data_IF_416382639527
#
_entry.id   IF_416382639527
#
_cell.length_a   1.000
_cell.length_b   1.000
_cell.length_c   1.000
_cell.angle_alpha   90.00
_cell.angle_beta   90.00
_cell.angle_gamma   90.00
#
_symmetry.space_group_name_H-M   'P 1'
#
loop_
_entity.id
_entity.type
_entity.pdbx_description
1 polymer ?
#
# COMPACT_ATOMS: atom_id res chain seq x y z
N UNK A 1 2.22 46.98 9.29
CA UNK A 1 0.96 45.94 9.99
C UNK A 1 2.02 44.55 10.25
N UNK A 2 1.94 44.39 11.70
CA UNK A 2 2.59 43.54 11.59
C UNK A 2 1.60 42.17 11.36
N UNK A 3 1.89 41.76 10.51
CA UNK A 3 0.58 40.06 10.34
C UNK A 3 0.83 39.07 11.15
N UNK A 4 -0.19 39.41 12.34
CA UNK A 4 -0.52 38.58 13.16
C UNK A 4 -0.70 36.62 12.54
N UNK A 5 -0.03 36.11 12.80
CA UNK A 5 -0.38 34.76 12.01
C UNK A 5 -1.53 34.22 13.00
N UNK A 6 -2.38 33.72 12.40
CA UNK A 6 -3.56 32.93 13.14
C UNK A 6 -3.30 31.59 14.05
N UNK A 7 -3.73 32.40 15.09
CA UNK A 7 -3.59 31.00 16.45
C UNK A 7 -4.55 30.95 17.20
N UNK A 8 -4.96 29.53 17.85
CA UNK A 8 -6.07 29.20 18.80
C UNK A 8 -5.69 29.73 20.08
N UNK A 9 -6.55 30.40 20.73
CA UNK A 9 -6.60 30.68 21.51
C UNK A 9 -6.55 29.59 23.11
N UNK A 10 -5.08 29.78 23.75
CA UNK A 10 -5.41 28.03 24.65
C UNK A 10 -5.75 28.64 26.26
N UNK A 11 -5.97 27.92 26.92
CA UNK A 11 -6.74 28.00 28.32
C UNK A 11 -5.95 29.55 28.96
N UNK A 12 -5.07 29.58 29.21
CA UNK A 12 -4.26 30.63 29.92
C UNK A 12 -4.11 31.60 29.03
N UNK A 13 -4.33 31.90 27.95
CA UNK A 13 -4.90 33.56 26.88
C UNK A 13 -6.02 33.68 27.39
N UNK A 14 -7.46 33.05 27.55
CA UNK A 14 -8.68 32.83 27.74
C UNK A 14 -8.58 34.11 29.55
N UNK A 15 -7.69 33.02 30.38
CA UNK A 15 -7.73 33.27 31.45
C UNK A 15 -6.83 35.00 31.36
N UNK A 16 -6.51 35.33 30.41
CA UNK A 16 -5.98 36.91 30.37
C UNK A 16 -7.15 37.44 30.01
N UNK A 17 -8.02 37.12 29.12
CA UNK A 17 -8.64 37.49 28.34
C UNK A 17 -9.75 38.16 29.61
N UNK A 18 -10.28 36.86 30.56
CA UNK A 18 -11.01 37.81 31.77
C UNK A 18 -10.33 38.70 32.50
N UNK A 19 -9.50 38.58 33.45
CA UNK A 19 -8.60 39.58 33.77
C UNK A 19 -8.68 41.00 33.34
N UNK A 20 -7.93 40.91 32.03
CA UNK A 20 -8.29 42.00 31.21
C UNK A 20 -9.84 42.85 30.83
N UNK A 21 -10.39 41.97 30.84
CA UNK A 21 -12.14 42.32 30.93
C UNK A 21 -12.34 43.16 31.98
N UNK A 22 -11.57 42.32 33.74
CA UNK A 22 -12.43 42.69 34.74
C UNK A 22 -11.51 44.28 34.91
N UNK A 23 -10.44 44.05 33.97
CA UNK A 23 -9.87 45.66 34.25
C UNK A 23 -10.50 46.88 33.94
N UNK A 24 -11.27 46.81 32.48
CA UNK A 24 -11.81 47.63 31.85
C UNK A 24 -11.29 47.72 30.22
N UNK A 25 -10.50 47.01 30.45
CA UNK A 25 -9.60 47.40 28.50
C UNK A 25 -10.32 46.98 27.61
N UNK A 26 -10.06 47.68 26.62
CA UNK A 26 -10.86 47.61 25.20
C UNK A 26 -10.46 46.23 24.46
N UNK A 27 -11.27 45.48 23.89
CA UNK A 27 -11.08 44.57 22.65
C UNK A 27 -9.75 44.63 22.30
N UNK A 28 -9.53 45.84 21.62
CA UNK A 28 -8.39 46.05 20.77
C UNK A 28 -6.65 45.96 21.48
N UNK A 29 -7.17 46.81 22.88
CA UNK A 29 -5.64 46.55 24.02
C UNK A 29 -5.57 45.48 24.20
N UNK A 30 -6.85 44.47 24.57
CA UNK A 30 -6.67 42.84 24.97
C UNK A 30 -5.48 42.16 23.84
N UNK A 31 -6.23 42.24 22.13
CA UNK A 31 -5.61 42.17 20.98
C UNK A 31 -4.03 42.30 21.17
N UNK A 32 -3.93 43.47 21.20
CA UNK A 32 -2.48 44.14 21.55
C UNK A 32 -1.46 43.24 22.73
N UNK A 33 -1.77 43.26 23.86
CA UNK A 33 -1.28 42.48 25.23
C UNK A 33 -1.12 40.70 24.55
N UNK A 34 -2.13 40.14 24.14
CA UNK A 34 -2.10 39.27 23.51
C UNK A 34 -1.24 38.96 22.48
N UNK A 35 -0.84 39.59 21.58
CA UNK A 35 -0.18 39.67 20.17
C UNK A 35 -0.92 38.67 19.55
N UNK A 36 -2.67 38.90 18.82
CA UNK A 36 -3.44 38.36 18.71
C UNK A 36 -4.57 39.76 17.54
N UNK A 37 -4.89 38.85 16.63
CA UNK A 37 -5.86 39.75 15.67
C UNK A 37 -6.88 40.06 16.57
N UNK A 38 -7.65 41.30 16.52
CA UNK A 38 -8.56 42.18 17.15
C UNK A 38 -9.64 41.21 16.85
N UNK A 39 -10.36 40.39 15.59
CA UNK A 39 -11.33 40.07 15.51
C UNK A 39 -11.49 38.25 16.16
N UNK A 40 -10.39 37.87 16.65
CA UNK A 40 -10.04 36.70 17.58
C UNK A 40 -10.49 36.89 18.78
N UNK A 41 -10.23 37.89 19.27
CA UNK A 41 -10.98 38.40 20.53
C UNK A 41 -12.19 38.79 20.60
N UNK A 42 -12.91 39.57 19.77
CA UNK A 42 -13.73 39.70 18.97
C UNK A 42 -15.27 38.65 18.94
N UNK A 43 -14.69 37.72 18.35
CA UNK A 43 -15.47 36.41 17.74
C UNK A 43 -15.52 35.48 19.27
N UNK A 44 -14.62 35.15 20.57
CA UNK A 44 -14.12 34.49 21.41
C UNK A 44 -14.68 35.30 22.29
N UNK A 45 -14.86 36.71 22.71
CA UNK A 45 -16.19 36.96 23.55
C UNK A 45 -17.50 37.05 22.84
N UNK A 46 -18.26 37.08 21.99
CA UNK A 46 -19.15 36.95 21.41
C UNK A 46 -19.31 35.40 21.48
N UNK A 47 -18.63 34.78 20.64
CA UNK A 47 -18.89 33.36 20.68
C UNK A 47 -19.26 32.38 22.11
N UNK A 48 -18.33 33.24 23.17
CA UNK A 48 -18.16 32.19 24.84
C UNK A 48 -18.38 32.90 25.62
N UNK A 49 -18.64 34.39 25.52
CA UNK A 49 -19.26 35.31 26.80
C UNK A 49 -20.91 34.94 26.71
N UNK A 50 -21.39 34.93 28.19
CA UNK A 50 -22.42 35.26 28.28
C UNK A 50 -23.20 35.88 28.75
N UNK A 51 -24.45 36.24 28.28
CA UNK A 51 -25.08 37.64 27.97
C UNK A 51 -25.55 38.22 29.11
N UNK A 52 -25.64 37.24 30.54
CA UNK A 52 -26.34 37.60 31.73
C UNK A 52 -24.99 37.52 32.76
N UNK A 53 -23.35 37.10 32.58
CA UNK A 53 -22.40 36.69 33.68
C UNK A 53 -21.07 37.80 33.04
N UNK A 54 -21.34 38.36 31.57
CA UNK A 54 -19.93 38.15 31.55
C UNK A 54 -19.14 37.36 30.91
N UNK A 55 -17.94 37.51 30.68
CA UNK A 55 -16.86 36.36 29.98
C UNK A 55 -16.41 35.66 30.90
N UNK A 56 -16.18 34.44 31.35
CA UNK A 56 -15.65 33.76 32.00
C UNK A 56 -14.56 32.54 31.11
N UNK A 57 -13.44 32.54 31.80
CA UNK A 57 -11.94 31.89 30.88
C UNK A 57 -12.59 30.37 31.19
N UNK A 58 -13.06 29.91 32.27
CA UNK A 58 -13.79 28.81 32.95
C UNK A 58 -14.38 28.08 31.58
N UNK A 59 -15.51 28.55 31.62
CA UNK A 59 -16.69 28.30 30.79
C UNK A 59 -16.19 28.65 29.11
N UNK A 60 -15.41 29.40 28.99
CA UNK A 60 -15.61 29.61 27.60
C UNK A 60 -14.19 28.70 26.88
N UNK A 61 -13.44 28.05 28.02
CA UNK A 61 -12.47 26.52 27.31
C UNK A 61 -13.53 25.09 27.74
N UNK A 62 -14.59 25.17 28.71
CA UNK A 62 -15.36 23.82 28.80
C UNK A 62 -16.11 23.85 27.44
N UNK A 63 -16.75 25.25 26.82
CA UNK A 63 -17.73 25.27 25.73
C UNK A 63 -16.81 25.30 24.70
N UNK A 64 -15.52 25.56 24.33
CA UNK A 64 -14.68 25.41 23.36
C UNK A 64 -14.28 23.65 23.88
N UNK A 65 -14.04 23.17 24.57
CA UNK A 65 -13.72 21.90 24.29
C UNK A 65 -15.20 21.22 24.07
N UNK A 66 -16.27 21.72 24.46
CA UNK A 66 -17.34 20.92 24.63
C UNK A 66 -18.20 21.01 22.75
N UNK A 67 -17.66 22.17 22.61
CA UNK A 67 -17.70 22.40 20.58
C UNK A 67 -16.53 21.49 20.04
N UNK A 68 -14.98 21.01 20.82
CA UNK A 68 -14.23 20.69 19.82
C UNK A 68 -14.28 19.30 19.66
N UNK A 69 -14.97 18.74 21.02
CA UNK A 69 -15.60 17.67 20.87
C UNK A 69 -17.04 17.23 20.36
N UNK A 70 -17.65 17.97 19.94
CA UNK A 70 -18.57 18.09 19.11
C UNK A 70 -18.00 18.25 17.54
N UNK A 71 -17.48 19.39 17.53
CA UNK A 71 -16.74 19.47 16.11
C UNK A 71 -15.74 17.90 15.63
N UNK A 72 -15.39 17.60 16.97
CA UNK A 72 -14.30 16.06 16.13
C UNK A 72 -14.99 14.81 15.37
N UNK A 73 -14.44 15.21 13.63
CA UNK A 73 -14.58 14.20 13.36
C UNK A 73 -16.35 13.35 12.97
N UNK A 74 -17.12 14.22 12.21
CA UNK A 74 -18.41 12.63 11.73
C UNK A 74 -16.99 11.31 11.24
N UNK A 75 -17.66 10.24 12.33
CA UNK A 75 -16.86 9.07 12.15
C UNK A 75 -17.75 8.30 10.96
N UNK A 76 -17.63 8.91 10.01
CA UNK A 76 -17.74 7.94 8.87
C UNK A 76 -17.83 6.88 9.08
N UNK A 77 -16.52 6.03 9.00
CA UNK A 77 -16.48 4.81 8.83
C UNK A 77 -17.56 3.92 10.15
N UNK A 78 -18.20 4.35 11.24
CA UNK A 78 -18.63 3.75 12.29
C UNK A 78 -19.77 4.00 11.96
N UNK A 79 -20.41 5.13 11.17
CA UNK A 79 -22.11 5.11 10.76
C UNK A 79 -22.55 5.23 9.26
N UNK A 80 -21.61 5.42 8.61
CA UNK A 80 -21.96 5.19 7.18
C UNK A 80 -21.54 4.05 6.69
N UNK A 81 -22.53 3.25 5.32
CA UNK A 81 -22.15 2.30 4.74
C UNK A 81 -20.88 1.86 4.02
N UNK A 82 -20.31 3.14 4.00
CA UNK A 82 -18.24 3.30 3.49
C UNK A 82 -17.71 1.97 5.15
N UNK A 83 -18.29 2.00 6.25
CA UNK A 83 -17.58 1.62 7.76
C UNK A 83 -17.12 0.19 7.09
N UNK A 84 -17.89 -0.72 6.96
CA UNK A 84 -18.17 -2.22 6.34
C UNK A 84 -17.24 -2.66 4.90
N UNK A 85 -17.16 -2.01 4.14
CA UNK A 85 -16.46 -1.60 3.15
C UNK A 85 -14.75 -1.54 3.62
N UNK A 86 -14.37 -0.22 4.34
CA UNK A 86 -12.97 -0.31 4.94
C UNK A 86 -12.92 -1.23 6.12
N UNK A 87 -13.93 -1.63 6.90
CA UNK A 87 -13.26 -2.98 7.74
C UNK A 87 -13.13 -4.44 6.91
N UNK A 88 -13.94 -4.34 6.19
CA UNK A 88 -13.59 -5.82 5.44
C UNK A 88 -11.89 -5.62 4.42
N UNK A 89 -11.92 -5.04 4.06
CA UNK A 89 -10.59 -4.37 2.86
C UNK A 89 -9.53 -4.16 4.21
N UNK A 90 -9.75 -3.71 5.40
CA UNK A 90 -8.91 -3.86 6.20
C UNK A 90 -8.30 -5.47 6.52
N UNK A 91 -9.51 -6.37 6.52
CA UNK A 91 -9.05 -7.44 7.36
C UNK A 91 -8.59 -8.24 5.72
N UNK A 92 -9.11 -8.02 4.39
CA UNK A 92 -7.98 -8.28 3.73
C UNK A 92 -6.61 -8.34 3.09
N UNK A 93 -6.49 -7.11 3.73
CA UNK A 93 -5.07 -6.65 4.11
C UNK A 93 -4.54 -5.48 3.41
N UNK A 94 -5.61 -4.62 2.90
CA UNK A 94 -5.76 -3.81 2.02
C UNK A 94 -5.13 -2.62 2.82
N UNK A 95 -4.20 -1.65 2.87
CA UNK A 95 -3.89 -0.52 3.64
C UNK A 95 -4.85 0.37 3.57
N UNK A 96 -4.80 1.80 4.15
CA UNK A 96 -5.55 2.39 4.35
C UNK A 96 -5.34 3.48 3.08
N UNK A 97 -4.17 3.44 3.06
CA UNK A 97 -3.93 4.45 1.48
C UNK A 97 -4.26 3.62 0.43
N UNK A 98 -4.19 2.19 0.44
CA UNK A 98 -5.05 1.19 -0.84
C UNK A 98 -6.45 1.76 -0.88
N UNK A 99 -7.62 1.69 0.45
CA UNK A 99 -8.80 2.05 0.09
C UNK A 99 -8.98 3.37 -0.23
N UNK A 100 -8.68 3.54 0.11
CA UNK A 100 -8.70 5.52 0.08
C UNK A 100 -8.86 5.77 -1.74
N UNK A 101 -7.61 5.29 -1.93
CA UNK A 101 -7.16 5.59 -3.47
C UNK A 101 -8.25 4.80 -4.20
N UNK A 102 -8.48 3.35 -4.22
CA UNK A 102 -9.62 2.60 -4.56
C UNK A 102 -10.88 3.20 -4.38
N UNK A 103 -11.30 3.81 -3.41
CA UNK A 103 -12.45 4.24 -2.94
C UNK A 103 -12.61 5.69 -4.13
N UNK A 104 -11.21 6.16 -4.20
CA UNK A 104 -11.31 7.84 -5.04
C UNK A 104 -11.68 7.05 -6.53
N UNK A 105 -11.04 5.99 -7.38
CA UNK A 105 -11.01 5.61 -8.10
C UNK A 105 -12.33 5.30 -8.78
N UNK A 106 -12.77 4.61 -7.72
CA UNK A 106 -14.22 3.68 -8.06
C UNK A 106 -15.76 5.23 -8.20
N UNK A 107 -15.58 6.02 -7.40
CA UNK A 107 -15.96 7.40 -7.42
C UNK A 107 -15.82 7.95 -8.65
N UNK A 108 -14.47 8.17 -9.00
CA UNK A 108 -14.04 9.06 -10.31
C UNK A 108 -14.64 8.41 -11.66
N UNK A 109 -15.00 6.41 -11.29
CA UNK A 109 -15.70 5.94 -12.53
C UNK A 109 -17.59 5.76 -12.39
N UNK A 110 -17.55 6.88 -11.42
CA UNK A 110 -19.36 6.81 -11.35
C UNK A 110 -19.76 5.31 -10.44
N UNK A 111 -19.10 4.54 -10.04
CA UNK A 111 -19.39 2.92 -9.13
C UNK A 111 -19.83 3.16 -7.66
N UNK A 112 -19.55 4.47 -7.30
CA UNK A 112 -19.82 4.92 -5.90
C UNK A 112 -19.89 6.48 -6.16
N UNK A 113 -20.80 7.15 -5.14
CA UNK A 113 -21.48 8.18 -4.33
C UNK A 113 -20.19 8.83 -3.77
N UNK A 114 -19.90 10.06 -4.02
CA UNK A 114 -19.01 11.10 -3.36
C UNK A 114 -19.05 10.99 -1.93
N UNK A 115 -20.16 10.75 -2.05
CA UNK A 115 -20.30 10.40 0.31
C UNK A 115 -19.53 9.21 1.03
N UNK A 116 -19.53 8.26 -0.07
CA UNK A 116 -18.78 7.43 0.23
C UNK A 116 -16.78 7.79 0.07
N UNK A 117 -16.74 8.42 0.43
CA UNK A 117 -15.21 8.66 0.30
C UNK A 117 -15.05 8.87 1.66
N UNK A 118 -13.66 8.50 2.11
CA UNK A 118 -12.74 8.52 3.43
C UNK A 118 -11.48 8.11 2.51
N UNK A 119 -10.98 9.64 3.46
CA UNK A 119 -9.39 9.61 3.39
C UNK A 119 -8.56 8.61 4.43
N UNK A 120 -7.12 8.71 3.54
CA UNK A 120 -6.47 7.31 5.12
C UNK A 120 -6.27 7.76 5.82
N UNK A 121 -6.45 9.06 6.02
CA UNK A 121 -6.17 9.43 7.72
C UNK A 121 -7.31 9.58 8.51
N UNK A 122 -8.35 9.45 8.17
CA UNK A 122 -9.56 9.27 8.70
C UNK A 122 -9.60 7.24 9.22
N UNK A 123 -9.22 6.41 8.44
CA UNK A 123 -9.09 5.44 8.30
C UNK A 123 -8.07 4.85 9.35
N UNK A 124 -6.69 5.71 9.71
CA UNK A 124 -5.73 5.58 10.71
C UNK A 124 -6.36 5.63 11.94
N UNK A 125 -7.22 7.04 11.65
CA UNK A 125 -7.77 7.55 12.91
C UNK A 125 -9.08 6.58 13.57
N UNK A 126 -9.54 5.68 12.36
CA UNK A 126 -10.08 4.87 12.77
C UNK A 126 -9.93 4.05 13.70
N UNK A 127 -8.60 3.58 13.40
CA UNK A 127 -7.80 2.00 13.75
C UNK A 127 -7.35 2.68 15.40
N UNK A 128 -6.71 3.76 14.75
CA UNK A 128 -5.65 3.71 16.48
C UNK A 128 -6.68 4.59 17.67
N UNK A 129 -7.74 5.31 16.87
CA UNK A 129 -8.18 5.96 17.89
C UNK A 129 -9.54 5.76 18.37
N UNK A 130 -10.70 5.05 17.51
CA UNK A 130 -11.59 4.38 17.81
C UNK A 130 -11.75 2.96 18.63
N UNK A 131 -12.82 2.78 19.63
CA UNK A 131 -13.16 1.55 20.08
C UNK A 131 -13.47 0.44 19.91
N UNK A 132 -14.26 0.38 18.55
CA UNK A 132 -14.05 -0.11 17.90
C UNK A 132 -12.71 -0.79 16.97
N UNK A 133 -12.08 0.03 16.40
CA UNK A 133 -10.68 -0.63 16.04
C UNK A 133 -9.69 -0.81 16.90
N UNK A 134 -9.61 -0.81 18.37
CA UNK A 134 -9.22 -0.99 19.45
C UNK A 134 -9.52 -2.65 19.49
N UNK A 135 -10.96 -2.58 20.04
CA UNK A 135 -11.69 -3.82 20.11
C UNK A 135 -11.33 -4.64 19.34
N UNK A 136 -11.65 -4.72 18.06
CA UNK A 136 -11.31 -5.42 16.79
C UNK A 136 -10.02 -5.70 16.42
N UNK A 137 -9.04 -5.40 17.25
CA UNK A 137 -7.33 -5.53 16.62
C UNK A 137 -7.05 -4.93 15.13
N UNK A 138 -7.56 -4.09 14.91
CA UNK A 138 -7.60 -3.75 13.01
C UNK A 138 -5.88 -3.19 13.09
N UNK A 139 -5.62 -2.32 14.31
CA UNK A 139 -3.76 -2.30 13.85
C UNK A 139 -3.67 -4.05 12.94
N UNK A 140 -3.74 -4.62 13.59
CA UNK A 140 -3.03 -6.13 13.32
C UNK A 140 -2.41 -6.30 11.58
N UNK A 141 -4.01 -5.84 11.42
CA UNK A 141 -3.77 -5.96 9.99
C UNK A 141 -3.15 -4.82 8.71
N UNK A 142 -2.41 -4.03 9.70
CA UNK A 142 -1.79 -2.81 9.03
C UNK A 142 -0.31 -3.65 8.64
N UNK A 143 0.18 -3.07 7.43
CA UNK A 143 1.87 -3.70 7.54
C UNK A 143 2.56 -2.65 8.08
N UNK A 144 3.23 -3.60 9.24
CA UNK A 144 4.21 -3.21 10.56
C UNK A 144 5.49 -3.30 9.41
N UNK A 145 6.01 -1.51 9.68
CA UNK A 145 6.90 -0.50 8.78
C UNK A 145 8.21 -1.53 9.46
N UNK A 146 9.03 -1.37 8.49
CA UNK A 146 11.09 -1.75 8.73
C UNK A 146 10.87 -2.36 9.88
N UNK A 147 11.66 -4.04 9.84
CA UNK A 147 12.55 -4.78 10.49
C UNK A 147 13.78 -3.53 10.14
N UNK A 148 14.80 -2.79 11.10
CA UNK A 148 16.33 -2.50 11.61
C UNK A 148 16.94 -3.31 10.18
N UNK A 149 17.54 -2.58 9.25
CA UNK A 149 18.22 -3.55 8.08
C UNK A 149 19.82 -3.91 8.64
N UNK A 150 19.96 -4.90 9.48
CA UNK A 150 20.92 -5.23 9.99
C UNK A 150 22.05 -5.08 8.66
N UNK A 151 23.74 -5.23 9.43
CA UNK A 151 24.46 -5.31 8.40
C UNK A 151 24.51 -6.98 7.98
N UNK A 152 23.99 -7.35 7.05
CA UNK A 152 24.66 -8.67 6.36
C UNK A 152 25.92 -8.77 6.11
N UNK A 153 26.50 -9.98 6.46
CA UNK A 153 28.12 -10.48 6.10
C UNK A 153 28.02 -10.66 3.94
N UNK A 154 29.00 -10.01 3.44
CA UNK A 154 28.69 -10.45 1.77
C UNK A 154 28.42 -12.17 1.74
N UNK A 155 27.74 -12.58 1.01
CA UNK A 155 27.41 -14.13 0.88
C UNK A 155 28.57 -13.88 -0.03
N UNK A 156 29.76 -15.11 0.01
CA UNK A 156 30.57 -15.72 -0.95
C UNK A 156 29.70 -16.20 -2.11
N UNK A 157 30.12 -15.38 -3.67
CA UNK A 157 29.22 -16.16 -4.25
C UNK A 157 29.94 -17.13 -5.56
N UNK A 158 29.40 -18.62 -4.23
CA UNK A 158 29.44 -19.82 -6.03
C UNK A 158 29.26 -19.42 -7.01
N UNK A 159 30.11 -19.65 -7.35
CA UNK A 159 30.66 -19.39 -9.14
C UNK A 159 29.69 -20.40 -9.81
N UNK A 160 28.35 -20.19 -10.29
CA UNK A 160 27.57 -21.08 -10.43
C UNK A 160 27.61 -20.44 -12.34
N UNK A 161 28.08 -21.41 -13.09
CA UNK A 161 28.18 -21.25 -14.63
C UNK A 161 26.89 -21.17 -14.97
N UNK A 162 25.89 -20.55 -15.61
CA UNK A 162 24.70 -20.78 -16.19
C UNK A 162 25.46 -20.86 -17.74
N UNK A 163 25.02 -21.89 -18.25
CA UNK A 163 25.83 -21.94 -19.74
C UNK A 163 24.97 -21.15 -20.63
N UNK A 164 25.11 -20.24 -22.00
CA UNK A 164 24.36 -19.49 -22.78
C UNK A 164 23.32 -18.61 -22.29
N UNK A 165 23.88 -18.07 -21.57
CA UNK A 165 23.01 -16.84 -20.45
C UNK A 165 23.33 -15.42 -21.73
N UNK A 166 21.82 -15.21 -21.64
CA UNK A 166 21.94 -13.96 -22.13
C UNK A 166 21.35 -13.02 -20.55
N UNK A 167 22.34 -11.56 -21.14
CA UNK A 167 22.30 -10.59 -19.61
C UNK A 167 21.09 -9.86 -19.56
N UNK A 168 20.24 -9.36 -18.57
CA UNK A 168 19.60 -8.23 -18.33
C UNK A 168 19.68 -7.15 -19.77
N UNK A 169 20.99 -6.45 -19.72
CA UNK A 169 21.30 -5.14 -20.65
C UNK A 169 20.80 -5.58 -22.28
N UNK A 170 20.89 -6.62 -22.47
CA UNK A 170 20.42 -7.05 -23.96
C UNK A 170 19.14 -7.03 -24.11
N UNK A 171 18.24 -6.63 -23.12
CA UNK A 171 16.83 -6.48 -23.41
C UNK A 171 16.71 -5.33 -24.10
N UNK A 172 15.67 -5.10 -25.31
CA UNK A 172 15.38 -4.21 -25.87
C UNK A 172 14.34 -2.97 -25.05
N UNK A 173 14.39 -2.13 -25.68
CA UNK A 173 13.99 -1.11 -24.84
C UNK A 173 12.51 -1.48 -24.31
N UNK A 174 11.62 -2.01 -25.39
CA UNK A 174 10.26 -2.13 -24.93
C UNK A 174 9.83 -3.07 -23.94
N UNK A 175 11.00 -3.84 -23.51
CA UNK A 175 11.01 -5.08 -22.61
C UNK A 175 11.59 -4.07 -21.45
N UNK A 176 11.71 -3.34 -21.31
CA UNK A 176 12.23 -2.71 -20.11
C UNK A 176 10.90 -1.18 -19.85
N UNK A 177 10.45 -1.04 -20.70
CA UNK A 177 9.22 -0.04 -20.53
C UNK A 177 7.94 0.02 -19.61
N UNK A 178 8.19 -1.57 -19.47
CA UNK A 178 6.92 -1.98 -18.92
C UNK A 178 5.56 -1.77 -19.27
N UNK A 179 5.63 -1.56 -20.89
CA UNK A 179 4.16 -0.89 -21.71
C UNK A 179 3.45 -2.02 -22.30
N UNK A 180 4.20 -3.22 -22.31
CA UNK A 180 3.46 -4.25 -23.03
C UNK A 180 3.15 -5.29 -22.20
N UNK A 181 2.68 -6.31 -22.40
CA UNK A 181 2.39 -7.82 -21.78
C UNK A 181 3.17 -8.55 -22.26
N UNK A 182 3.44 -9.80 -21.55
CA UNK A 182 3.89 -10.69 -21.77
C UNK A 182 5.63 -10.73 -21.34
N UNK A 183 5.97 -9.92 -20.25
CA UNK A 183 7.16 -10.05 -19.83
C UNK A 183 7.26 -10.27 -18.23
N UNK A 184 7.80 -11.82 -17.88
CA UNK A 184 7.98 -11.95 -16.60
C UNK A 184 9.11 -12.08 -15.88
N UNK A 185 9.21 -11.62 -14.91
CA UNK A 185 10.24 -12.06 -14.01
C UNK A 185 9.91 -13.56 -12.71
N UNK A 186 10.30 -13.90 -13.09
CA UNK A 186 10.76 -15.29 -11.75
C UNK A 186 11.43 -14.95 -10.96
N UNK A 187 10.82 -15.59 -9.60
CA UNK A 187 11.85 -15.87 -8.65
C UNK A 187 11.62 -17.10 -7.72
N UNK A 188 12.48 -17.60 -6.67
CA UNK A 188 12.24 -18.27 -5.88
C UNK A 188 12.04 -17.88 -4.39
N UNK A 189 10.53 -18.01 -3.29
CA UNK A 189 10.91 -17.72 -2.33
C UNK A 189 11.36 -18.83 -0.95
N UNK A 190 12.50 -19.08 -0.68
CA UNK A 190 12.78 -20.15 -0.01
C UNK A 190 12.67 -20.24 1.36
N UNK A 191 11.95 -21.41 1.68
CA UNK A 191 11.70 -21.62 3.40
C UNK A 191 12.16 -22.77 3.77
N UNK A 192 13.18 -22.29 4.48
CA UNK A 192 14.49 -23.18 4.64
C UNK A 192 15.34 -23.81 3.72
N UNK A 193 16.02 -24.76 3.33
CA UNK A 193 17.28 -25.25 2.51
C UNK A 193 16.61 -25.49 1.34
N UNK A 194 15.40 -26.50 1.08
CA UNK A 194 15.15 -27.54 0.12
C UNK A 194 13.78 -27.31 -0.48
N UNK A 195 12.99 -26.41 0.43
CA UNK A 195 11.50 -26.48 -0.01
C UNK A 195 11.60 -24.63 -0.37
N UNK A 196 10.73 -24.26 -1.32
CA UNK A 196 10.33 -22.73 -1.98
C UNK A 196 9.25 -22.76 -2.52
N UNK A 197 8.55 -21.62 -3.16
CA UNK A 197 7.68 -21.15 -3.56
C UNK A 197 7.98 -20.30 -4.90
N UNK A 198 8.05 -21.12 -5.90
CA UNK A 198 8.32 -20.04 -7.21
C UNK A 198 7.22 -19.36 -7.42
N UNK A 199 7.07 -17.94 -7.45
CA UNK A 199 6.60 -16.49 -8.14
C UNK A 199 7.09 -16.18 -9.54
N UNK A 200 5.73 -16.06 -10.27
CA UNK A 200 6.05 -15.20 -11.59
C UNK A 200 5.68 -14.40 -11.40
N UNK A 201 5.85 -12.82 -11.70
CA UNK A 201 5.11 -12.19 -12.16
C UNK A 201 5.18 -11.04 -12.98
N UNK A 202 4.15 -10.99 -13.91
CA UNK A 202 3.98 -9.91 -15.40
C UNK A 202 4.41 -8.57 -14.54
N UNK A 203 5.25 -7.86 -15.28
CA UNK A 203 5.64 -6.62 -15.38
C UNK A 203 5.07 -5.61 -15.82
N UNK A 204 3.79 -5.82 -16.58
CA UNK A 204 2.99 -4.66 -16.75
C UNK A 204 2.11 -4.48 -15.70
N UNK A 205 1.17 -5.43 -15.93
CA UNK A 205 -0.18 -5.87 -14.93
C UNK A 205 0.11 -6.40 -13.69
N UNK A 206 1.20 -6.40 -13.01
CA UNK A 206 2.04 -7.12 -11.56
C UNK A 206 1.37 -8.01 -11.00
N UNK A 207 0.39 -9.03 -12.38
CA UNK A 207 -0.36 -10.38 -12.02
C UNK A 207 0.94 -11.10 -11.23
N UNK A 208 0.53 -12.10 -10.36
CA UNK A 208 1.43 -13.22 -9.60
C UNK A 208 0.64 -14.34 -9.88
N UNK A 209 2.24 -15.34 -10.09
CA UNK A 209 1.62 -16.46 -9.84
C UNK A 209 2.54 -17.17 -9.15
N UNK A 210 1.89 -17.79 -8.10
CA UNK A 210 2.23 -18.70 -7.56
C UNK A 210 2.51 -19.99 -7.48
N UNK A 211 3.58 -20.95 -7.45
CA UNK A 211 3.74 -22.51 -7.28
C UNK A 211 4.51 -23.07 -6.12
N UNK A 212 4.21 -23.45 -5.24
CA UNK A 212 4.82 -24.37 -4.41
C UNK A 212 5.83 -25.44 -4.89
N UNK A 213 7.28 -25.68 -4.70
CA UNK A 213 8.13 -26.28 -4.88
C UNK A 213 8.59 -27.72 -4.07
N UNK A 214 8.76 -28.66 -4.86
CA UNK A 214 9.09 -29.92 -3.85
C UNK A 214 10.48 -29.79 -3.42
N UNK A 215 11.81 -29.23 -4.45
CA UNK A 215 12.70 -28.71 -4.32
C UNK A 215 13.51 -27.40 -5.35
N UNK A 216 14.91 -27.14 -5.14
CA UNK A 216 15.00 -26.31 -5.77
C UNK A 216 16.18 -26.42 -7.26
N UNK A 217 15.77 -27.57 -7.73
CA UNK A 217 16.06 -28.24 -9.07
C UNK A 217 16.02 -27.62 -10.31
N UNK A 218 16.76 -27.58 -11.08
CA UNK A 218 16.57 -27.07 -12.71
C UNK A 218 15.32 -27.64 -13.44
N UNK A 219 15.04 -29.17 -13.10
CA UNK A 219 14.14 -29.86 -13.85
C UNK A 219 12.71 -29.28 -13.15
N UNK A 220 12.43 -29.22 -12.40
CA UNK A 220 10.99 -28.53 -11.77
C UNK A 220 11.16 -27.18 -11.41
N UNK A 221 12.26 -26.46 -11.64
CA UNK A 221 11.63 -24.71 -12.49
C UNK A 221 11.21 -25.01 -13.83
N UNK A 222 11.94 -25.64 -14.13
CA UNK A 222 11.58 -25.61 -15.78
C UNK A 222 9.92 -25.80 -15.90
N UNK A 223 9.97 -27.38 -15.21
CA UNK A 223 8.66 -27.73 -15.33
C UNK A 223 7.52 -26.91 -14.75
N UNK A 224 7.66 -26.74 -13.71
CA UNK A 224 6.70 -25.32 -13.01
C UNK A 224 6.16 -24.04 -14.10
N UNK A 225 7.08 -23.48 -14.71
CA UNK A 225 7.26 -22.51 -15.45
C UNK A 225 6.63 -23.12 -16.98
N UNK A 226 7.33 -23.71 -17.41
CA UNK A 226 6.41 -24.25 -18.79
C UNK A 226 4.97 -24.51 -18.45
N UNK A 227 4.54 -25.30 -17.23
CA UNK A 227 2.88 -25.64 -17.26
C UNK A 227 1.90 -23.94 -16.38
N UNK A 228 2.87 -23.09 -15.92
CA UNK A 228 1.97 -21.68 -15.56
C UNK A 228 2.07 -20.80 -16.69
N UNK A 229 3.10 -20.79 -17.81
CA UNK A 229 2.95 -20.05 -18.65
C UNK A 229 2.68 -20.72 -19.91
N UNK A 230 2.10 -21.97 -20.42
CA UNK A 230 2.12 -22.15 -21.48
C UNK A 230 0.60 -21.68 -22.31
N UNK A 231 -0.48 -21.24 -21.11
CA UNK A 231 -1.24 -20.94 -21.64
C UNK A 231 -1.38 -19.42 -21.43
N UNK A 232 -0.26 -18.62 -21.36
CA UNK A 232 -0.21 -17.36 -20.79
C UNK A 232 0.48 -16.41 -21.78
N UNK A 233 0.33 -15.12 -22.36
CA UNK A 233 1.10 -14.27 -23.30
C UNK A 233 2.69 -14.55 -22.67
N UNK A 234 3.44 -14.62 -23.48
CA UNK A 234 5.46 -14.88 -22.82
C UNK A 234 6.30 -14.72 -24.24
N UNK A 235 6.45 -13.58 -24.00
CA UNK A 235 7.62 -13.20 -24.72
C UNK A 235 8.65 -13.01 -24.35
N UNK A 236 8.96 -12.22 -22.94
CA UNK A 236 10.36 -12.91 -22.29
C UNK A 236 10.38 -13.47 -20.76
N UNK A 237 11.49 -14.15 -20.85
CA UNK A 237 11.50 -14.22 -18.83
C UNK A 237 12.49 -13.59 -18.23
N UNK A 238 12.64 -13.28 -17.37
CA UNK A 238 13.77 -12.87 -16.33
C UNK A 238 14.02 -13.72 -15.60
N UNK A 239 14.89 -14.40 -14.92
CA UNK A 239 15.67 -14.78 -13.97
C UNK A 239 16.57 -14.60 -13.03
N UNK A 240 16.87 -14.85 -12.12
CA UNK A 240 18.32 -14.56 -11.37
C UNK A 240 19.24 -15.69 -11.80
N UNK A 241 20.31 -15.26 -11.42
CA UNK A 241 21.52 -16.13 -12.23
C UNK A 241 21.87 -17.40 -10.79
N UNK A 242 20.71 -17.99 -10.42
CA UNK A 242 20.41 -19.10 -9.82
C UNK A 242 20.50 -20.54 -10.69
N UNK A 243 21.57 -21.49 -10.18
CA UNK A 243 21.82 -22.84 -10.42
C UNK A 243 20.28 -23.51 -10.76
N UNK A 244 19.01 -22.91 -10.41
CA UNK A 244 17.98 -23.77 -10.17
C UNK A 244 17.34 -23.52 -11.84
N UNK A 245 17.92 -22.03 -12.90
CA UNK A 245 17.84 -21.98 -14.05
C UNK A 245 18.50 -22.24 -15.19
N UNK A 246 19.50 -23.18 -15.15
CA UNK A 246 20.34 -23.93 -15.91
C UNK A 246 19.92 -24.56 -17.02
N UNK A 247 18.32 -25.14 -17.10
CA UNK A 247 17.65 -25.82 -18.20
C UNK A 247 16.57 -24.21 -19.09
N UNK A 248 17.54 -23.41 -18.58
CA UNK A 248 16.47 -22.35 -19.75
C UNK A 248 16.46 -22.10 -21.01
N UNK A 249 17.14 -22.96 -21.75
CA UNK A 249 17.53 -23.05 -23.42
C UNK A 249 16.36 -24.21 -23.71
N UNK A 250 16.07 -25.07 -22.30
CA UNK A 250 14.73 -25.91 -22.69
C UNK A 250 13.49 -24.92 -22.78
N UNK A 251 13.11 -24.11 -22.03
CA UNK A 251 11.85 -23.43 -21.14
C UNK A 251 11.78 -22.42 -22.86
N UNK A 252 13.03 -21.51 -23.10
CA UNK A 252 12.63 -20.86 -24.14
C UNK A 252 12.34 -21.11 -25.22
N UNK A 253 12.63 -22.48 -25.62
CA UNK A 253 12.21 -23.12 -26.78
C UNK A 253 10.76 -23.79 -26.63
N UNK A 254 10.57 -23.84 -25.45
CA UNK A 254 8.77 -24.79 -25.35
C UNK A 254 8.01 -23.44 -25.17
N UNK A 255 8.25 -22.39 -24.38
CA UNK A 255 7.64 -20.95 -24.54
C UNK A 255 7.51 -20.08 -25.65
N UNK A 256 8.30 -20.33 -27.06
CA UNK A 256 8.94 -19.37 -27.44
C UNK A 256 8.99 -17.99 -27.24
N UNK A 257 10.09 -17.91 -25.89
CA UNK A 257 10.38 -16.80 -25.19
C UNK A 257 11.89 -16.54 -24.96
N UNK A 258 12.01 -15.36 -25.16
CA UNK A 258 13.25 -14.89 -24.87
C UNK A 258 13.83 -14.64 -23.47
N UNK A 259 15.07 -15.35 -22.69
CA UNK A 259 15.24 -15.64 -21.74
C UNK A 259 16.50 -14.52 -20.99
N UNK A 260 16.72 -13.96 -20.04
CA UNK A 260 17.38 -12.95 -19.29
C UNK A 260 17.61 -13.14 -18.22
N UNK A 261 18.90 -12.44 -17.64
CA UNK A 261 19.14 -13.17 -16.57
C UNK A 261 19.98 -11.54 -15.87
N UNK A 262 19.86 -11.96 -14.57
CA UNK A 262 20.31 -10.51 -13.75
C UNK A 262 21.48 -10.59 -13.52
N UNK A 263 22.39 -9.59 -13.24
CA UNK A 263 23.78 -9.44 -12.83
C UNK A 263 23.92 -10.09 -11.08
N UNK A 264 24.68 -10.91 -10.44
CA UNK A 264 25.22 -11.24 -9.51
C UNK A 264 25.19 -9.85 -8.43
N UNK A 265 24.49 -9.80 -7.38
CA UNK A 265 24.57 -8.48 -6.11
C UNK A 265 23.62 -7.70 -6.75
N UNK A 266 23.36 -8.04 -8.16
CA UNK A 266 22.70 -6.29 -8.21
C UNK A 266 20.71 -6.64 -7.90
N UNK A 267 20.51 -6.69 -6.94
CA UNK A 267 19.25 -7.02 -5.96
C UNK A 267 18.50 -6.17 -6.54
N UNK A 268 18.48 -4.56 -6.97
CA UNK A 268 17.70 -3.71 -7.48
C UNK A 268 16.99 -4.08 -8.73
N UNK A 269 17.53 -4.76 -9.79
CA UNK A 269 16.79 -5.08 -11.33
C UNK A 269 16.00 -5.79 -11.08
N UNK A 270 15.39 -6.35 -9.58
CA UNK A 270 14.21 -7.25 -9.67
C UNK A 270 13.35 -6.78 -8.11
N UNK A 271 13.15 -5.14 -8.56
CA UNK A 271 12.49 -4.75 -7.58
C UNK A 271 10.75 -4.71 -7.33
N UNK A 272 10.67 -5.59 -8.47
CA UNK A 272 9.21 -5.84 -8.34
C UNK A 272 8.90 -7.06 -7.62
N UNK A 273 9.90 -8.09 -7.86
CA UNK A 273 9.76 -9.36 -7.34
C UNK A 273 10.59 -9.03 -5.67
N UNK A 274 11.25 -8.36 -5.36
CA UNK A 274 11.46 -7.97 -3.75
C UNK A 274 10.27 -7.14 -3.20
N UNK A 275 9.54 -7.10 -3.57
CA UNK A 275 8.01 -6.47 -3.47
C UNK A 275 6.95 -7.49 -3.18
N UNK A 276 6.78 -8.21 -3.79
CA UNK A 276 5.82 -9.41 -3.81
C UNK A 276 6.38 -10.30 -3.03
N UNK A 277 7.96 -10.40 -3.06
CA UNK A 277 7.79 -11.48 -2.05
C UNK A 277 7.96 -10.91 -0.45
N UNK A 278 8.05 -10.09 -0.05
CA UNK A 278 7.59 -9.47 0.85
C UNK A 278 5.80 -9.50 1.42
N UNK A 279 5.35 -9.69 0.68
CA UNK A 279 3.66 -9.55 0.32
C UNK A 279 3.50 -11.02 0.90
N UNK A 280 4.18 -11.85 0.04
CA UNK A 280 3.90 -13.40 0.35
C UNK A 280 4.35 -13.92 1.51
N UNK A 281 5.64 -13.22 2.37
CA UNK A 281 5.93 -13.44 3.64
C UNK A 281 5.04 -12.77 4.76
N UNK A 282 3.86 -12.23 4.70
CA UNK A 282 3.30 -11.88 5.24
C UNK A 282 2.14 -12.77 5.46
N UNK A 283 1.73 -13.36 4.90
CA UNK A 283 1.08 -14.75 5.03
C UNK A 283 1.80 -16.35 5.40
N UNK A 284 3.06 -16.21 4.66
CA UNK A 284 4.21 -17.28 4.83
C UNK A 284 5.32 -16.47 5.20
N UNK A 285 5.57 -16.23 6.62
CA UNK A 285 6.91 -16.13 7.53
C UNK A 285 8.02 -16.92 6.82
N UNK A 286 9.18 -16.34 6.90
CA UNK A 286 10.51 -17.19 6.82
C UNK A 286 10.42 -18.83 7.29
N UNK A 287 10.11 -19.01 8.34
CA UNK A 287 10.01 -20.34 9.11
C UNK A 287 9.15 -20.93 8.73
N UNK A 288 8.04 -20.61 8.46
CA UNK A 288 7.20 -21.32 7.88
C UNK A 288 7.74 -22.53 7.25
N UNK A 289 6.87 -23.81 7.80
CA UNK A 289 7.05 -25.21 6.98
C UNK A 289 5.79 -25.18 5.86
N UNK A 290 6.65 -25.71 5.10
CA UNK A 290 5.75 -25.30 3.89
C UNK A 290 5.35 -26.96 3.35
N UNK A 291 5.85 -28.30 4.19
CA UNK A 291 5.51 -29.46 3.87
C UNK A 291 3.83 -29.32 4.39
N UNK A 292 3.25 -28.91 5.36
CA UNK A 292 1.75 -28.64 5.71
C UNK A 292 0.66 -27.39 5.22
N UNK A 293 1.74 -26.87 4.28
CA UNK A 293 1.12 -25.96 3.44
C UNK A 293 0.28 -26.61 2.09
N UNK A 294 -0.49 -26.76 2.06
CA UNK A 294 -0.79 -27.49 0.61
C UNK A 294 -0.45 -25.99 -0.22
N UNK A 295 -1.04 -26.54 -2.28
CA UNK A 295 -1.25 -26.05 -3.28
C UNK A 295 -1.75 -24.71 -3.08
N UNK A 296 -3.27 -25.27 -2.74
CA UNK A 296 -4.25 -24.81 -2.50
C UNK A 296 -4.20 -23.06 -1.83
N UNK A 297 -3.80 -23.32 -0.55
CA UNK A 297 -3.75 -22.07 0.36
C UNK A 297 -2.44 -21.11 -0.50
N UNK A 298 -1.73 -21.36 -1.14
CA UNK A 298 -0.69 -20.74 -1.72
C UNK A 298 -1.13 -19.93 -3.42
N UNK A 299 -2.40 -20.59 -3.57
CA UNK A 299 -3.25 -19.97 -4.78
C UNK A 299 -3.96 -19.38 -4.32
N UNK A 300 -4.59 -19.14 -3.37
CA UNK A 300 -5.83 -18.43 -2.07
C UNK A 300 -4.94 -16.97 -2.00
N UNK A 301 -3.28 -17.13 -1.68
CA UNK A 301 -2.29 -16.24 -1.46
C UNK A 301 -2.53 -15.51 -2.90
N UNK A 302 -2.05 -15.78 -3.92
CA UNK A 302 -1.85 -15.26 -5.55
C UNK A 302 -3.45 -15.02 -5.25
N UNK A 303 -4.49 -15.00 -4.98
CA UNK A 303 -5.69 -14.72 -5.31
C UNK A 303 -5.59 -13.19 -5.03
N UNK A 304 -5.34 -13.12 -3.79
CA UNK A 304 -5.76 -12.22 -3.11
C UNK A 304 -4.85 -10.81 -3.39
N UNK A 305 -3.65 -11.26 -3.29
CA UNK A 305 -2.70 -10.54 -4.32
C UNK A 305 -2.98 -9.76 -5.49
N UNK A 306 -3.74 -10.86 -6.26
CA UNK A 306 -4.17 -10.34 -7.48
C UNK A 306 -5.40 -9.57 -7.84
N UNK A 307 -6.34 -9.86 -6.73
CA UNK A 307 -7.32 -8.63 -6.50
C UNK A 307 -7.28 -7.55 -5.36
N UNK A 308 -5.98 -7.43 -4.59
CA UNK A 308 -5.40 -6.30 -3.62
C UNK A 308 -5.16 -4.78 -5.04
N UNK A 309 -5.71 -3.66 -4.90
CA UNK A 309 -5.46 -3.06 -5.47
C UNK A 309 -3.91 -2.18 -5.25
N UNK A 310 -3.13 -1.60 -6.55
CA UNK A 310 -1.95 -0.73 -6.23
C UNK A 310 -2.12 0.17 -6.80
N UNK A 311 -1.11 0.69 -5.94
CA UNK A 311 -0.69 2.13 -6.73
C UNK A 311 -0.35 2.51 -7.64
N UNK A 312 0.68 2.06 -8.00
CA UNK A 312 1.46 1.65 -9.63
C UNK A 312 0.66 1.75 -10.84
N UNK A 313 -0.73 0.87 -10.27
CA UNK A 313 -1.39 0.69 -11.36
C UNK A 313 -2.67 1.79 -11.27
N UNK A 314 -2.79 2.76 -10.88
CA UNK A 314 -3.52 3.57 -10.39
C UNK A 314 -4.83 3.14 -9.61
N UNK A 315 -4.86 2.39 -8.41
CA UNK A 315 -5.40 1.28 -7.54
C UNK A 315 -6.31 0.84 -8.43
N UNK A 316 -6.07 0.06 -9.82
CA UNK A 316 -6.77 -0.73 -10.24
C UNK A 316 -6.18 -2.25 -9.50
N UNK A 317 -6.70 -3.44 -9.65
CA UNK A 317 -6.29 -4.80 -9.31
C UNK A 317 -5.26 -5.22 -10.59
N UNK A 318 -3.95 -6.22 -10.25
CA UNK A 318 -3.45 -6.64 -11.09
C UNK A 318 -4.40 -7.68 -12.22
N UNK A 319 -5.53 -8.38 -11.50
CA UNK A 319 -6.05 -9.02 -11.91
C UNK A 319 -7.12 -8.19 -13.03
N UNK A 320 -7.56 -7.36 -12.88
CA UNK A 320 -8.14 -6.16 -13.68
C UNK A 320 -7.37 -5.84 -15.36
N UNK A 321 -6.31 -5.51 -14.19
CA UNK A 321 -5.24 -4.96 -15.56
C UNK A 321 -4.97 -5.90 -16.69
N UNK A 322 -5.22 -7.55 -15.93
CA UNK A 322 -4.17 -8.34 -16.96
C UNK A 322 -6.00 -8.77 -17.94
N UNK A 323 -7.06 -8.94 -17.32
CA UNK A 323 -8.67 -9.01 -18.10
C UNK A 323 -8.10 -7.75 -19.40
N UNK A 324 -8.16 -6.57 -19.05
CA UNK A 324 -8.14 -5.37 -19.73
C UNK A 324 -7.01 -5.56 -21.05
N UNK A 325 -5.82 -6.11 -20.74
CA UNK A 325 -4.63 -6.21 -21.72
C UNK A 325 -5.42 -7.40 -22.76
N UNK A 326 -6.16 -8.37 -22.09
CA UNK A 326 -5.99 -9.29 -22.98
C UNK A 326 -7.46 -9.02 -23.63
N UNK A 327 -8.44 -8.29 -23.09
CA UNK A 327 -9.36 -7.94 -24.17
C UNK A 327 -9.42 -6.99 -25.15
N UNK A 328 -7.80 -6.13 -25.18
CA UNK A 328 -7.45 -5.34 -26.22
C UNK A 328 -6.68 -6.66 -27.39
N UNK A 329 -6.06 -7.63 -26.95
CA UNK A 329 -5.41 -8.29 -27.73
C UNK A 329 -6.55 -9.34 -28.79
N UNK A 330 -7.74 -9.33 -27.86
CA UNK A 330 -8.85 -10.57 -28.63
C UNK A 330 -9.44 -8.95 -29.26
N UNK A 331 -9.44 -8.51 -29.05
CA UNK A 331 -10.38 -7.48 -29.90
C UNK A 331 -9.49 -6.99 -31.43
N UNK A 332 -7.77 -6.92 -30.93
CA UNK A 332 -7.07 -6.32 -31.97
C UNK A 332 -6.95 -7.81 -33.14
N UNK A 333 -6.89 -9.08 -32.64
CA UNK A 333 -7.19 -10.23 -33.46
C UNK A 333 -8.78 -10.78 -33.97
N UNK A 334 -9.56 -10.25 -33.69
CA UNK A 334 -10.96 -9.89 -34.32
C UNK A 334 -11.27 -9.61 -35.43
N UNK A 335 -9.99 -8.30 -35.65
CA UNK A 335 -10.94 -7.00 -36.13
C UNK A 335 -9.05 -6.98 -37.87
N UNK A 336 -8.66 -8.21 -37.62
CA UNK A 336 -7.56 -8.65 -38.73
C UNK A 336 -7.67 -10.06 -39.02
#
# INVERSE_FOLDING_TARGET
>A
MRTSTYRHLIEHDRVRIEVYLNEGKSQYEIAQLLNVNRSTISREIRKRGGILRGYTAKYAQEDYQREKARGGIKRKIEYHQVGSYVIDRLKAGWSPETIAGRLKKEIKEGKRMLDEYVCHESIYQFIFDSEYGKREHLKEYLRYGKRRRTKQHGRRSQRSIIPNRVWIDDRTYEVNSRKTIGHWEEDTIMYGRLRGINSLVERKTRYVILTKLKGKTPEETKAVVNSRLKDQICSTITFDNGVENKNHQGMAKFLKAKIYFCHPYHSWEKGTNENTNGLVRRYLPKKTDLTIVPQRDVDDIAWELNNRPRKVLSYSTPEEMLQLEYSKLSFVALNH
#
